data_IF_868203374132
#
_entry.id   IF_868203374132
#
_cell.length_a   1.000
_cell.length_b   1.000
_cell.length_c   1.000
_cell.angle_alpha   90.00
_cell.angle_beta   90.00
_cell.angle_gamma   90.00
#
_symmetry.space_group_name_H-M   'P 1'
#
loop_
_entity.id
_entity.type
_entity.pdbx_description
1 polymer ?
#
# COMPACT_ATOMS: atom_id res chain seq x y z
N UNK A 1 44.67 -35.79 -10.90
CA UNK A 1 44.02 -34.43 -9.85
C UNK A 1 43.31 -34.89 -9.00
N UNK A 2 43.47 -34.16 -7.91
CA UNK A 2 43.28 -34.36 -6.86
C UNK A 2 41.67 -33.28 -6.85
N UNK A 3 40.91 -34.93 -6.37
CA UNK A 3 39.19 -33.96 -6.28
C UNK A 3 39.25 -32.95 -4.61
N UNK A 4 39.43 -31.84 -5.03
CA UNK A 4 39.19 -30.55 -3.91
C UNK A 4 38.23 -31.08 -3.05
N UNK A 5 38.83 -30.63 -1.59
CA UNK A 5 37.30 -30.92 -0.51
C UNK A 5 36.25 -30.06 -0.63
N UNK A 6 35.38 -30.98 -0.74
CA UNK A 6 33.84 -30.06 -0.54
C UNK A 6 33.58 -29.50 0.32
N UNK A 7 33.67 -28.35 0.96
CA UNK A 7 33.17 -28.10 2.14
C UNK A 7 31.61 -27.82 2.22
N UNK A 8 31.56 -28.68 3.42
CA UNK A 8 29.74 -28.44 3.94
C UNK A 8 29.45 -26.98 4.37
N UNK A 9 28.53 -26.96 4.73
CA UNK A 9 27.65 -25.45 5.07
C UNK A 9 27.76 -24.76 6.34
N UNK A 10 28.41 -25.80 6.90
CA UNK A 10 29.03 -25.76 8.70
C UNK A 10 30.09 -25.17 8.30
N UNK A 11 31.08 -25.82 7.20
CA UNK A 11 32.32 -25.10 7.21
C UNK A 11 32.66 -23.76 6.57
N UNK A 12 31.54 -24.05 6.00
CA UNK A 12 31.52 -21.88 4.83
C UNK A 12 30.92 -21.04 6.16
N UNK A 13 30.38 -21.35 6.82
CA UNK A 13 29.97 -20.90 8.55
C UNK A 13 31.08 -20.29 9.22
N UNK A 14 32.11 -21.07 9.72
CA UNK A 14 33.13 -21.45 10.33
C UNK A 14 34.21 -20.12 9.46
N UNK A 15 34.07 -21.00 8.48
CA UNK A 15 35.37 -19.91 7.49
C UNK A 15 35.16 -18.08 7.63
N UNK A 16 33.84 -18.21 7.68
CA UNK A 16 32.92 -16.52 7.49
C UNK A 16 33.69 -16.25 8.70
N UNK A 17 33.08 -16.94 9.98
CA UNK A 17 32.92 -16.41 11.09
C UNK A 17 34.74 -15.64 11.51
N UNK A 18 35.65 -16.52 11.11
CA UNK A 18 36.66 -16.95 11.97
C UNK A 18 37.43 -15.80 10.63
N UNK A 19 36.87 -15.56 9.51
CA UNK A 19 37.44 -14.02 8.74
C UNK A 19 36.89 -12.77 9.37
N UNK A 20 35.91 -12.51 10.09
CA UNK A 20 35.46 -11.80 10.98
C UNK A 20 36.12 -11.34 11.92
N UNK A 21 36.88 -12.84 12.65
CA UNK A 21 37.59 -12.82 13.54
C UNK A 21 39.16 -12.01 13.39
N UNK A 22 39.64 -12.17 12.33
CA UNK A 22 40.74 -11.76 11.65
C UNK A 22 42.06 -12.69 11.30
N UNK A 23 41.17 -13.76 11.39
CA UNK A 23 42.47 -14.86 11.05
C UNK A 23 42.73 -15.03 9.68
N UNK A 24 43.96 -15.00 9.08
CA UNK A 24 43.86 -14.98 7.18
C UNK A 24 43.10 -15.91 6.79
N UNK A 25 43.18 -15.42 5.39
CA UNK A 25 42.43 -16.73 4.38
C UNK A 25 43.48 -17.66 4.02
N UNK A 26 45.12 -17.86 3.87
CA UNK A 26 45.71 -18.58 4.00
C UNK A 26 45.89 -19.46 4.78
N UNK A 27 45.84 -19.38 6.39
CA UNK A 27 46.07 -20.23 7.16
C UNK A 27 44.60 -20.97 7.32
N UNK A 28 43.23 -20.50 6.75
CA UNK A 28 42.30 -21.02 6.24
C UNK A 28 41.98 -22.13 5.55
N UNK A 29 42.52 -21.76 4.39
CA UNK A 29 42.86 -22.23 3.24
C UNK A 29 43.96 -23.37 3.31
N UNK A 30 44.94 -23.71 4.15
CA UNK A 30 45.45 -24.74 4.63
C UNK A 30 45.27 -25.73 5.70
N UNK A 31 44.64 -25.16 6.17
CA UNK A 31 43.44 -25.34 7.66
C UNK A 31 42.40 -26.29 7.11
N UNK A 32 41.49 -25.77 6.14
CA UNK A 32 40.50 -27.38 4.99
C UNK A 32 40.91 -27.32 4.11
N UNK A 33 42.06 -27.02 3.86
CA UNK A 33 42.85 -27.74 2.33
C UNK A 33 41.85 -27.59 1.20
N UNK A 34 41.78 -26.28 1.13
CA UNK A 34 40.79 -25.31 0.30
C UNK A 34 41.55 -24.60 -0.53
N UNK A 35 41.38 -23.97 -1.56
CA UNK A 35 41.82 -23.00 -2.40
C UNK A 35 41.24 -21.36 -2.08
N UNK A 36 42.55 -20.65 -1.94
CA UNK A 36 42.03 -18.99 -1.02
C UNK A 36 40.50 -18.94 -2.20
N UNK A 37 40.55 -19.19 -3.42
CA UNK A 37 39.08 -18.67 -3.73
C UNK A 37 38.19 -19.13 -3.04
N UNK A 38 38.19 -20.55 -3.16
CA UNK A 38 36.90 -21.56 -1.97
C UNK A 38 36.82 -20.29 -0.77
N UNK A 39 37.45 -20.03 -0.13
CA UNK A 39 37.48 -19.24 0.84
C UNK A 39 36.64 -18.19 0.73
N UNK A 40 37.24 -17.28 -0.18
CA UNK A 40 36.52 -15.87 -0.62
C UNK A 40 34.72 -16.20 -0.95
N UNK A 41 35.18 -17.49 -1.71
CA UNK A 41 33.82 -17.51 -1.86
C UNK A 41 32.77 -18.06 -0.52
N UNK A 42 33.15 -19.13 0.63
CA UNK A 42 32.84 -19.29 1.43
C UNK A 42 32.11 -17.84 2.22
N UNK A 43 33.20 -17.17 2.39
CA UNK A 43 33.23 -15.91 3.21
C UNK A 43 31.65 -15.16 2.37
N UNK A 44 31.91 -14.86 1.13
CA UNK A 44 30.93 -14.57 0.29
C UNK A 44 29.60 -14.80 0.33
N UNK A 45 29.46 -16.27 0.14
CA UNK A 45 28.14 -16.77 0.59
C UNK A 45 27.61 -16.55 1.57
N UNK A 46 28.53 -16.36 2.51
CA UNK A 46 28.27 -15.89 4.25
C UNK A 46 27.38 -15.06 4.30
N UNK A 47 28.27 -13.90 3.69
CA UNK A 47 27.82 -12.16 3.46
C UNK A 47 26.54 -12.23 2.80
N UNK A 48 26.28 -13.23 1.26
CA UNK A 48 25.20 -13.03 0.52
C UNK A 48 24.09 -13.75 1.62
N UNK A 49 24.16 -14.73 2.12
CA UNK A 49 23.40 -15.13 3.18
C UNK A 49 23.14 -14.24 4.46
N UNK A 50 24.01 -13.44 5.20
CA UNK A 50 23.46 -12.77 6.07
C UNK A 50 23.06 -11.24 5.20
N UNK A 51 23.34 -11.31 4.08
CA UNK A 51 21.92 -9.95 3.32
C UNK A 51 21.07 -10.37 3.48
N UNK A 52 20.73 -11.34 2.77
CA UNK A 52 19.28 -12.11 2.69
C UNK A 52 18.79 -12.48 3.53
N UNK A 53 19.49 -12.83 4.49
CA UNK A 53 18.90 -13.10 5.97
C UNK A 53 19.29 -12.11 7.21
N UNK A 54 19.50 -10.83 7.00
CA UNK A 54 19.27 -9.81 8.22
C UNK A 54 18.26 -9.65 9.18
N UNK A 55 18.50 -10.17 10.46
CA UNK A 55 17.86 -9.99 11.66
C UNK A 55 16.42 -9.39 11.65
N UNK A 56 15.48 -10.19 10.68
CA UNK A 56 14.15 -9.81 11.30
C UNK A 56 13.93 -9.89 12.64
N UNK A 57 13.88 -9.70 14.07
CA UNK A 57 13.99 -10.24 15.24
C UNK A 57 12.14 -10.48 15.47
N UNK A 58 11.51 -9.32 14.99
CA UNK A 58 10.32 -8.88 15.60
C UNK A 58 9.58 -9.68 14.29
N UNK A 59 8.66 -10.75 15.51
CA UNK A 59 7.57 -11.67 14.73
C UNK A 59 6.17 -11.04 14.50
N UNK A 60 5.47 -10.90 13.12
CA UNK A 60 4.04 -10.06 13.43
C UNK A 60 3.23 -11.95 13.26
N UNK A 61 2.64 -12.30 13.99
CA UNK A 61 1.34 -13.30 13.90
C UNK A 61 0.52 -12.83 13.99
N UNK A 62 -0.17 -13.06 12.66
CA UNK A 62 -1.74 -12.93 12.60
C UNK A 62 -2.45 -14.15 11.92
N UNK A 63 -3.62 -14.30 12.34
CA UNK A 63 -4.55 -15.45 12.23
C UNK A 63 -5.79 -14.94 11.24
N UNK A 64 -6.02 -15.60 10.27
CA UNK A 64 -6.68 -15.40 9.56
C UNK A 64 -7.32 -16.47 8.54
N UNK A 65 -8.90 -16.04 8.30
CA UNK A 65 -9.62 -16.73 8.18
C UNK A 65 -9.18 -17.53 6.47
N UNK A 66 -10.07 -18.85 5.95
CA UNK A 66 -9.49 -19.35 5.00
C UNK A 66 -9.65 -18.54 3.59
N UNK A 67 -10.91 -17.18 3.95
CA UNK A 67 -11.12 -16.59 2.66
C UNK A 67 -10.60 -15.38 2.72
N UNK A 68 -10.00 -15.28 3.40
CA UNK A 68 -8.78 -14.02 3.75
C UNK A 68 -7.82 -14.43 3.01
N UNK A 69 -7.19 -15.71 3.13
CA UNK A 69 -5.99 -15.84 2.72
C UNK A 69 -6.46 -16.57 1.42
N UNK A 70 -7.83 -17.02 0.81
CA UNK A 70 -7.55 -17.00 -0.51
C UNK A 70 -7.72 -16.03 -1.48
N UNK A 71 -8.02 -14.70 -0.80
CA UNK A 71 -8.17 -13.48 -1.27
C UNK A 71 -7.04 -12.76 -1.97
N UNK A 72 -6.14 -12.90 -0.45
CA UNK A 72 -4.58 -12.61 -0.74
C UNK A 72 -3.93 -13.23 -1.55
N UNK A 73 -4.12 -14.39 -1.82
CA UNK A 73 -3.38 -15.47 -2.85
C UNK A 73 -3.68 -14.99 -3.83
N UNK A 74 -5.07 -14.60 -4.07
CA UNK A 74 -5.81 -14.48 -5.56
C UNK A 74 -5.10 -12.95 -5.87
N UNK A 75 -4.87 -11.95 -5.25
CA UNK A 75 -4.15 -10.60 -5.27
C UNK A 75 -2.32 -11.28 -5.60
N UNK A 76 -2.16 -11.33 -4.77
CA UNK A 76 -0.41 -11.73 -5.46
C UNK A 76 -0.25 -12.72 -6.72
N UNK A 77 -1.32 -13.58 -7.13
CA UNK A 77 -1.46 -14.08 -8.54
C UNK A 77 -1.32 -13.31 -9.58
N UNK A 78 -2.38 -12.22 -9.57
CA UNK A 78 -2.56 -11.10 -10.62
C UNK A 78 -1.11 -11.08 -10.88
N UNK A 79 -0.09 -10.50 -10.07
CA UNK A 79 1.31 -9.83 -9.94
C UNK A 79 2.45 -10.85 -10.04
N UNK A 80 1.76 -11.99 -10.14
CA UNK A 80 3.03 -13.10 -10.50
C UNK A 80 3.67 -13.21 -8.88
N UNK A 81 3.74 -13.18 -8.74
CA UNK A 81 3.77 -12.80 -6.81
C UNK A 81 3.87 -14.39 -5.86
N UNK A 82 4.38 -15.17 -5.72
CA UNK A 82 4.60 -16.30 -4.83
C UNK A 82 4.72 -16.27 -3.62
N UNK A 83 5.62 -15.47 -3.23
CA UNK A 83 6.07 -15.76 -1.92
C UNK A 83 5.25 -14.27 -1.39
N UNK A 84 4.19 -15.20 -0.07
CA UNK A 84 3.27 -14.03 0.70
C UNK A 84 4.18 -12.57 1.62
N UNK A 85 5.10 -13.75 2.25
CA UNK A 85 6.33 -13.31 2.94
C UNK A 85 6.72 -11.67 2.91
N UNK A 86 6.91 -11.96 1.49
CA UNK A 86 7.68 -10.58 0.70
C UNK A 86 6.81 -9.82 0.55
N UNK A 87 5.44 -10.32 -0.02
CA UNK A 87 4.45 -9.40 -0.47
C UNK A 87 4.07 -8.65 0.91
N UNK A 88 3.37 -8.86 1.86
CA UNK A 88 3.55 -8.30 3.36
C UNK A 88 4.64 -7.67 3.51
N UNK A 89 5.56 -7.93 3.85
CA UNK A 89 7.07 -6.95 4.22
C UNK A 89 7.13 -5.79 3.23
N UNK A 90 6.81 -5.99 1.80
CA UNK A 90 6.83 -4.82 1.44
C UNK A 90 5.79 -3.72 1.47
N UNK A 91 4.27 -4.05 2.01
CA UNK A 91 3.16 -3.80 2.24
C UNK A 91 3.80 -2.93 3.63
N UNK A 92 4.42 -3.58 3.94
CA UNK A 92 4.93 -3.28 6.01
C UNK A 92 5.68 -1.70 5.42
N UNK A 93 6.46 -2.08 4.86
CA UNK A 93 7.54 -0.87 3.95
C UNK A 93 6.62 0.29 4.11
N UNK A 94 5.75 0.57 3.07
CA UNK A 94 5.15 1.14 2.08
C UNK A 94 3.56 1.06 3.06
N UNK A 95 3.86 1.14 4.32
CA UNK A 95 2.25 1.06 5.10
C UNK A 95 2.12 2.49 5.11
N UNK A 96 3.05 3.96 5.42
CA UNK A 96 2.82 4.75 4.87
C UNK A 96 2.41 5.98 4.29
N UNK A 97 2.77 5.18 3.04
CA UNK A 97 2.13 5.80 1.75
C UNK A 97 0.85 5.20 1.90
N UNK A 98 0.44 4.05 2.22
CA UNK A 98 -0.90 3.19 1.83
C UNK A 98 -1.63 3.76 2.73
N UNK A 99 -1.49 4.24 3.99
CA UNK A 99 -2.05 4.24 5.29
C UNK A 99 -2.76 5.85 5.30
N UNK A 100 -1.73 6.72 4.65
CA UNK A 100 -1.96 8.11 4.44
C UNK A 100 -3.29 8.66 4.60
N UNK A 101 -3.86 9.40 5.15
CA UNK A 101 -5.08 9.93 4.96
C UNK A 101 -5.30 10.56 3.33
N UNK A 102 -5.91 10.70 2.78
CA UNK A 102 -6.20 11.37 1.26
C UNK A 102 -6.60 12.93 2.03
N UNK A 103 -5.72 13.81 2.57
CA UNK A 103 -5.90 15.16 2.65
C UNK A 103 -6.18 15.76 0.93
N UNK A 104 -6.38 15.22 0.23
CA UNK A 104 -7.05 15.95 -1.18
C UNK A 104 -8.38 15.53 -1.18
N UNK A 105 -9.11 14.11 -0.96
CA UNK A 105 -9.89 14.05 -0.61
C UNK A 105 -11.01 14.35 0.47
N UNK A 106 -10.31 14.61 1.49
CA UNK A 106 -10.50 15.18 2.69
C UNK A 106 -10.93 16.51 2.29
N UNK A 107 -10.30 17.24 1.83
CA UNK A 107 -10.70 18.80 1.56
C UNK A 107 -11.52 19.05 0.37
N UNK A 108 -11.52 18.19 -0.74
CA UNK A 108 -12.80 18.13 -1.49
C UNK A 108 -14.21 17.92 -0.89
N UNK A 109 -14.12 16.63 0.14
CA UNK A 109 -15.09 16.35 0.62
C UNK A 109 -16.15 17.59 1.39
N UNK A 110 -15.17 18.33 2.55
CA UNK A 110 -15.31 19.87 3.40
C UNK A 110 -15.41 20.66 2.57
N UNK A 111 -15.00 21.03 1.36
CA UNK A 111 -15.32 22.39 0.48
C UNK A 111 -16.83 21.46 0.20
N UNK A 112 -17.11 20.69 -0.22
CA UNK A 112 -18.46 20.23 -0.89
C UNK A 112 -19.87 20.28 0.38
N UNK A 113 -19.13 19.79 1.43
CA UNK A 113 -20.23 19.93 2.97
C UNK A 113 -20.63 21.84 2.60
N UNK A 114 -19.69 22.42 2.71
CA UNK A 114 -20.35 23.36 2.74
C UNK A 114 -21.16 24.53 1.50
N UNK A 115 -20.71 24.01 0.29
CA UNK A 115 -21.79 24.04 -0.86
C UNK A 115 -23.43 23.46 -0.25
N UNK A 116 -23.33 22.60 0.45
CA UNK A 116 -24.62 21.51 0.27
C UNK A 116 -25.12 22.39 1.76
N UNK A 117 -24.46 22.80 2.91
CA UNK A 117 -24.94 23.84 3.75
C UNK A 117 -25.01 24.80 3.75
N UNK A 118 -24.86 25.61 2.45
CA UNK A 118 -25.22 26.48 1.95
C UNK A 118 -26.70 26.77 1.11
N UNK A 119 -27.00 25.45 0.49
CA UNK A 119 -28.03 25.27 -0.24
C UNK A 119 -29.09 25.15 0.55
N UNK A 120 -28.73 24.22 1.63
CA UNK A 120 -29.47 23.68 2.40
C UNK A 120 -30.15 24.83 3.24
N UNK A 121 -29.41 25.83 3.39
CA UNK A 121 -30.16 27.19 4.28
C UNK A 121 -31.23 28.04 3.10
N UNK A 122 -30.43 28.01 2.01
CA UNK A 122 -31.43 29.19 0.96
C UNK A 122 -32.90 28.10 1.24
N UNK A 123 -33.02 26.31 0.69
CA UNK A 123 -34.15 26.15 1.03
C UNK A 123 -34.78 26.12 2.75
N UNK A 124 -34.38 26.04 3.32
CA UNK A 124 -34.98 26.33 5.01
C UNK A 124 -35.53 27.76 5.23
N UNK A 125 -35.21 28.72 3.90
CA UNK A 125 -35.71 30.00 4.40
C UNK A 125 -36.98 29.96 3.12
N UNK A 126 -36.82 29.48 1.92
CA UNK A 126 -37.71 29.25 1.50
C UNK A 126 -39.35 28.34 2.37
N UNK A 127 -38.57 27.43 2.52
CA UNK A 127 -39.78 26.48 3.64
C UNK A 127 -40.48 27.29 5.08
N UNK A 128 -39.60 28.43 5.31
CA UNK A 128 -39.69 29.24 6.60
C UNK A 128 -40.75 30.40 6.20
N UNK A 129 -40.62 30.68 4.69
CA UNK A 129 -41.18 31.93 4.21
C UNK A 129 -42.40 31.93 4.22
N UNK A 130 -42.70 30.39 3.03
CA UNK A 130 -44.04 29.73 2.74
C UNK A 130 -45.03 28.78 4.17
N UNK A 131 -44.29 28.61 5.20
CA UNK A 131 -44.99 28.53 6.43
C UNK A 131 -45.43 29.81 6.97
N UNK A 132 -44.70 30.60 7.13
CA UNK A 132 -45.09 32.25 7.50
C UNK A 132 -46.37 32.61 7.11
N UNK A 133 -46.35 32.51 5.21
CA UNK A 133 -47.71 33.10 5.01
C UNK A 133 -48.82 32.25 4.78
N UNK A 134 -48.62 30.87 5.13
CA UNK A 134 -49.90 29.78 5.39
C UNK A 134 -50.30 30.34 6.84
N UNK A 135 -49.18 30.60 8.16
CA UNK A 135 -49.87 31.33 9.42
C UNK A 135 -50.25 32.30 9.47
N UNK A 136 -50.45 33.37 8.00
CA UNK A 136 -51.30 34.43 8.14
C UNK A 136 -52.15 34.58 7.21
N UNK A 137 -52.22 33.55 6.60
CA UNK A 137 -53.74 33.29 5.73
C UNK A 137 -53.23 34.09 4.35
N UNK A 138 -52.13 34.47 4.68
CA UNK A 138 -51.41 35.38 3.00
C UNK A 138 -51.55 34.17 1.88
N UNK A 139 -51.00 34.46 0.79
CA UNK A 139 -50.86 33.58 -0.72
C UNK A 139 -49.73 33.35 -0.24
N UNK A 140 -49.71 32.10 -0.99
CA UNK A 140 -48.35 31.05 -0.59
C UNK A 140 -46.82 32.30 -1.08
N UNK A 141 -45.88 32.50 -1.06
CA UNK A 141 -45.12 33.37 -1.81
C UNK A 141 -43.97 32.17 -2.35
N UNK A 142 -44.57 31.55 -2.95
CA UNK A 142 -43.89 30.62 -3.53
C UNK A 142 -43.19 31.16 -5.02
N UNK A 143 -42.11 31.86 -5.15
CA UNK A 143 -41.39 33.18 -6.16
C UNK A 143 -40.25 32.15 -7.15
N UNK A 144 -40.34 32.62 -8.19
CA UNK A 144 -39.53 32.42 -9.50
C UNK A 144 -38.17 31.66 -8.51
N UNK A 145 -38.02 32.81 -8.00
CA UNK A 145 -36.34 32.80 -6.88
C UNK A 145 -36.48 31.48 -6.03
N UNK A 146 -37.65 31.34 -5.44
CA UNK A 146 -37.79 29.86 -4.11
C UNK A 146 -37.63 28.45 -5.59
N UNK A 147 -38.12 28.67 -7.11
CA UNK A 147 -38.25 27.37 -7.69
C UNK A 147 -36.56 27.63 -8.13
N UNK A 148 -35.94 28.55 -8.69
CA UNK A 148 -34.49 28.50 -8.70
C UNK A 148 -33.64 27.92 -8.09
N UNK A 149 -33.83 28.12 -6.43
CA UNK A 149 -32.67 27.85 -4.98
C UNK A 149 -33.37 26.15 -5.55
N UNK A 150 -34.41 25.15 -5.04
CA UNK A 150 -35.31 23.91 -5.55
C UNK A 150 -34.29 23.61 -6.74
N UNK A 151 -34.36 24.02 -7.92
CA UNK A 151 -33.66 23.86 -8.78
C UNK A 151 -31.81 23.73 -8.63
N UNK A 152 -31.14 24.39 -8.42
CA UNK A 152 -30.05 24.63 -7.89
C UNK A 152 -29.80 23.41 -6.92
N UNK A 153 -30.84 23.44 -6.22
CA UNK A 153 -30.03 22.06 -4.97
C UNK A 153 -30.07 20.61 -5.93
N UNK A 154 -31.45 20.15 -6.55
CA UNK A 154 -31.15 18.85 -7.31
C UNK A 154 -30.41 19.11 -7.96
N UNK A 155 -29.96 20.03 -8.70
CA UNK A 155 -28.89 20.03 -9.58
C UNK A 155 -27.23 19.72 -9.09
N UNK A 156 -27.43 20.35 -8.12
CA UNK A 156 -25.98 20.32 -7.03
C UNK A 156 -25.83 18.72 -6.36
N UNK A 157 -27.33 17.93 -5.91
CA UNK A 157 -27.33 16.48 -5.50
C UNK A 157 -26.77 15.79 -6.66
N UNK A 158 -27.48 15.79 -7.98
CA UNK A 158 -26.77 14.94 -8.99
C UNK A 158 -25.27 14.83 -9.65
N UNK A 159 -25.13 16.73 -9.88
CA UNK A 159 -23.26 16.78 -9.73
C UNK A 159 -22.87 16.12 -8.35
N UNK A 160 -23.35 15.89 -7.39
CA UNK A 160 -22.33 15.42 -6.67
C UNK A 160 -21.97 13.83 -6.12
N UNK A 161 -23.40 13.47 -6.52
CA UNK A 161 -23.11 11.91 -7.17
C UNK A 161 -22.47 11.21 -8.26
N UNK A 162 -22.33 12.16 -9.06
CA UNK A 162 -21.12 12.03 -10.26
C UNK A 162 -19.92 11.96 -9.94
N UNK A 163 -19.56 13.09 -9.03
CA UNK A 163 -18.55 13.69 -8.50
C UNK A 163 -17.63 12.92 -7.67
N UNK A 164 -18.53 12.06 -5.87
CA UNK A 164 -18.00 11.61 -5.23
C UNK A 164 -17.40 10.42 -6.27
N UNK A 165 -18.41 9.98 -7.07
CA UNK A 165 -18.21 8.57 -7.58
C UNK A 165 -16.52 8.78 -8.16
N UNK A 166 -16.36 9.45 -8.91
CA UNK A 166 -14.68 9.78 -9.83
C UNK A 166 -13.86 10.13 -8.77
N UNK A 167 -14.18 10.70 -7.46
CA UNK A 167 -13.13 10.47 -6.87
C UNK A 167 -12.50 9.66 -5.97
N UNK A 168 -13.66 8.57 -5.61
CA UNK A 168 -13.85 7.38 -4.98
C UNK A 168 -12.87 6.44 -5.88
N UNK A 169 -13.10 6.41 -6.99
CA UNK A 169 -12.62 5.97 -8.37
C UNK A 169 -10.86 6.29 -8.60
N UNK A 170 -10.95 7.58 -8.31
CA UNK A 170 -9.56 8.21 -8.56
C UNK A 170 -8.63 7.03 -7.60
N UNK A 171 -9.01 7.75 -6.22
CA UNK A 171 -8.47 7.22 -4.86
C UNK A 171 -8.16 5.94 -4.86
N UNK A 172 -9.37 5.16 -5.03
CA UNK A 172 -8.92 3.48 -5.44
C UNK A 172 -7.62 3.31 -6.81
N UNK A 173 -7.71 3.99 -7.77
CA UNK A 173 -6.91 3.61 -8.86
C UNK A 173 -5.36 4.16 -8.27
N UNK A 174 -5.15 5.20 -7.31
CA UNK A 174 -4.02 5.72 -6.64
C UNK A 174 -3.02 4.51 -5.62
N UNK A 175 -4.54 4.54 -5.02
CA UNK A 175 -4.27 3.23 -4.03
C UNK A 175 -3.41 2.04 -4.42
N UNK A 176 -4.39 1.24 -5.77
CA UNK A 176 -3.67 0.24 -6.44
C UNK A 176 -2.02 0.29 -6.87
N UNK A 177 -2.16 1.97 -7.66
CA UNK A 177 -0.67 2.17 -8.18
C UNK A 177 0.27 2.39 -7.02
N UNK A 178 -0.13 2.82 -5.57
CA UNK A 178 0.92 2.30 -4.45
C UNK A 178 1.51 0.87 -4.52
N UNK A 179 0.13 -0.05 -3.82
CA UNK A 179 0.40 -1.25 -3.68
C UNK A 179 1.39 -2.11 -4.81
N UNK A 180 0.93 -1.70 -5.96
CA UNK A 180 1.18 -2.21 -7.37
C UNK A 180 3.16 -1.51 -7.03
N UNK A 181 3.38 -0.61 -6.89
CA UNK A 181 4.78 0.00 -6.64
C UNK A 181 5.41 -0.64 -5.73
N UNK A 182 4.56 -0.99 -4.57
CA UNK A 182 5.34 -1.82 -3.13
C UNK A 182 5.86 -2.95 -3.86
N UNK A 183 5.08 -3.77 -4.64
CA UNK A 183 5.34 -4.78 -4.86
C UNK A 183 6.24 -4.90 -6.67
N UNK A 184 6.66 -4.01 -7.04
CA UNK A 184 7.01 -4.18 -8.43
C UNK A 184 8.66 -4.62 -8.26
N UNK A 185 9.22 -4.31 -7.37
CA UNK A 185 10.70 -5.62 -7.26
C UNK A 185 10.08 -6.89 -6.66
N UNK A 186 9.04 -7.45 -6.14
CA UNK A 186 8.83 -8.93 -6.78
C UNK A 186 8.19 -9.46 -7.97
N UNK A 187 7.93 -8.70 -8.38
CA UNK A 187 7.07 -9.14 -9.80
C UNK A 187 7.93 -9.35 -10.91
N UNK A 188 7.97 -10.35 -11.40
CA UNK A 188 8.79 -11.16 -12.19
C UNK A 188 9.10 -10.63 -13.56
N UNK A 189 10.36 -10.36 -13.86
CA UNK A 189 10.97 -9.72 -15.35
C UNK A 189 9.98 -9.79 -16.21
N UNK A 190 9.11 -10.81 -16.76
CA UNK A 190 8.42 -11.26 -18.06
C UNK A 190 7.31 -10.76 -17.84
N UNK A 191 6.42 -9.86 -16.96
CA UNK A 191 5.16 -9.30 -16.45
C UNK A 191 5.94 -8.04 -16.12
N UNK A 192 6.82 -7.66 -16.49
CA UNK A 192 7.60 -5.88 -16.38
C UNK A 192 7.35 -5.13 -17.75
N UNK A 193 7.00 -6.41 -19.02
CA UNK A 193 7.93 -5.81 -20.18
C UNK A 193 6.38 -5.68 -20.91
N UNK A 194 5.49 -5.78 -20.73
CA UNK A 194 3.71 -5.29 -21.42
C UNK A 194 2.99 -3.92 -20.91
#
# INVERSE_FOLDING_TARGET
MSRGRRLTETDRLSIAKERAQGVAAADLAQRYGVSLKTIYNAVNHALDRQNANGSRPIVIGLRVSRRELAAFDAALARHGITNRTDALRHLVLAADEILEPDHALTEALSARAADISRIGNNINQVARRLNEARLKGQPLSYTAESHGHIREFAGLILDLTDRLQALLLKRRADLALKVTKAWAPLVPDRLKRG
#
